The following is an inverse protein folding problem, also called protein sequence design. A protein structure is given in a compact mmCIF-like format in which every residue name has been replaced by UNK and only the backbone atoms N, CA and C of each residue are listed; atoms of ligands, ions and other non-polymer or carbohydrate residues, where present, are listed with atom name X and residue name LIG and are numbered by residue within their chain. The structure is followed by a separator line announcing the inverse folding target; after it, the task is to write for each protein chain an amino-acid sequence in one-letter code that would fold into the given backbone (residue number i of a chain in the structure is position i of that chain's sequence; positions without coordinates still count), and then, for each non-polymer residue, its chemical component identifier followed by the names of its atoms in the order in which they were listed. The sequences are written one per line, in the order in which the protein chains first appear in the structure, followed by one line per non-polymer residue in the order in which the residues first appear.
data_IF_310190712979
#
_entry.id   IF_310190712979
#
_cell.length_a   1.000
_cell.length_b   1.000
_cell.length_c   1.000
_cell.angle_alpha   90.00
_cell.angle_beta   90.00
_cell.angle_gamma   90.00
#
_symmetry.space_group_name_H-M   'P 1'
#
loop_
_entity.id
_entity.type
_entity.pdbx_description
1 polymer ?
#
# COMPACT_ATOMS: atom_id res chain seq x y z
N UNK A 1 -1.13 -46.15 34.29
CA UNK A 1 -0.32 -44.99 33.11
C UNK A 1 0.91 -44.69 33.79
N UNK A 2 1.11 -44.31 32.32
CA UNK A 2 2.61 -44.69 32.54
C UNK A 2 3.32 -43.37 33.29
N UNK A 3 4.18 -42.60 33.49
CA UNK A 3 4.61 -41.67 34.29
C UNK A 3 4.54 -40.82 33.33
N UNK A 4 4.99 -41.06 31.98
CA UNK A 4 5.16 -40.13 30.50
C UNK A 4 3.49 -39.31 30.38
N UNK A 5 2.86 -40.31 30.54
CA UNK A 5 1.25 -40.13 30.52
C UNK A 5 0.70 -38.95 31.35
N UNK A 6 1.28 -38.93 32.48
CA UNK A 6 0.53 -38.08 33.88
C UNK A 6 1.70 -36.30 33.17
N UNK A 7 2.64 -36.41 33.31
CA UNK A 7 3.65 -35.89 32.73
C UNK A 7 3.09 -34.68 31.27
N UNK A 8 2.78 -35.70 31.12
CA UNK A 8 2.33 -35.10 29.48
C UNK A 8 0.72 -34.32 29.46
N UNK A 9 0.19 -34.96 30.36
CA UNK A 9 -1.04 -34.66 30.67
C UNK A 9 -0.94 -33.20 31.53
N UNK A 10 -0.07 -33.23 32.84
CA UNK A 10 0.14 -32.04 33.30
C UNK A 10 0.81 -30.83 32.21
N UNK A 11 1.67 -31.52 31.40
CA UNK A 11 2.15 -30.15 30.87
C UNK A 11 0.90 -29.91 29.66
N UNK A 12 0.22 -30.23 28.95
CA UNK A 12 -1.04 -29.87 28.51
C UNK A 12 -2.17 -28.88 28.61
N UNK A 13 -2.18 -29.41 30.32
CA UNK A 13 -3.13 -28.53 30.95
C UNK A 13 -2.28 -27.41 31.19
N UNK A 14 -1.54 -27.34 31.73
CA UNK A 14 -0.76 -25.80 32.39
C UNK A 14 -0.67 -24.77 30.61
N UNK A 15 -0.25 -25.79 29.76
CA UNK A 15 -0.39 -24.84 28.44
C UNK A 15 -1.73 -24.04 28.17
N UNK A 16 -2.98 -25.10 28.01
CA UNK A 16 -3.86 -24.36 28.01
C UNK A 16 -4.24 -23.10 28.88
N UNK A 17 -3.93 -23.57 30.45
CA UNK A 17 -4.74 -22.71 31.27
C UNK A 17 -3.44 -21.25 30.80
N UNK A 18 -2.37 -21.20 30.45
CA UNK A 18 -1.77 -20.24 30.09
C UNK A 18 -2.14 -19.42 28.59
N UNK A 19 -2.74 -20.25 27.79
CA UNK A 19 -3.15 -20.12 26.69
C UNK A 19 -4.24 -19.04 27.24
N UNK A 20 -5.21 -19.51 27.69
CA UNK A 20 -6.54 -19.02 28.01
C UNK A 20 -6.02 -17.62 29.30
N UNK A 21 -4.94 -17.90 29.84
CA UNK A 21 -4.33 -16.67 30.81
C UNK A 21 -3.81 -15.31 29.50
N UNK A 22 -3.27 -15.80 28.42
CA UNK A 22 -2.90 -15.14 27.25
C UNK A 22 -3.85 -14.24 27.25
N UNK A 23 -3.43 -13.19 26.79
CA UNK A 23 -3.68 -11.55 26.29
C UNK A 23 -4.83 -12.13 25.30
N UNK A 24 -5.93 -11.53 25.68
CA UNK A 24 -7.30 -11.53 24.29
C UNK A 24 -7.46 -10.09 24.62
N UNK A 25 -7.30 -9.04 23.87
CA UNK A 25 -7.20 -7.83 23.38
C UNK A 25 -8.86 -7.71 23.45
N UNK A 26 -9.55 -7.97 24.85
CA UNK A 26 -11.03 -7.98 24.48
C UNK A 26 -12.25 -6.62 24.11
N UNK A 27 -11.15 -5.72 23.67
CA UNK A 27 -11.63 -4.18 23.29
C UNK A 27 -11.29 -3.98 21.83
N UNK A 28 -10.88 -5.40 21.13
CA UNK A 28 -10.65 -5.43 19.61
C UNK A 28 -11.77 -4.15 18.99
N UNK A 29 -12.13 -3.74 19.20
CA UNK A 29 -12.79 -2.97 17.69
C UNK A 29 -12.38 -2.91 16.43
N UNK A 30 -12.94 -3.72 15.39
CA UNK A 30 -13.26 -3.48 14.42
C UNK A 30 -13.05 -1.83 13.90
N UNK A 31 -12.50 -0.88 13.63
CA UNK A 31 -12.56 0.00 12.77
C UNK A 31 -12.76 -0.33 11.17
N UNK A 32 -14.06 -0.15 10.88
CA UNK A 32 -13.96 -0.12 9.31
C UNK A 32 -13.26 0.70 8.35
N UNK A 33 -12.09 0.78 8.11
CA UNK A 33 -11.20 0.98 7.63
C UNK A 33 -12.65 1.89 6.02
N UNK A 34 -12.37 3.39 6.23
CA UNK A 34 -12.96 3.79 4.90
C UNK A 34 -12.10 3.35 3.43
N UNK A 35 -13.37 2.85 2.86
CA UNK A 35 -12.92 1.88 1.32
C UNK A 35 -12.09 3.71 0.76
N UNK A 36 -10.86 3.50 0.59
CA UNK A 36 -10.74 4.66 -0.30
C UNK A 36 -11.15 4.86 -1.46
N UNK A 37 -12.48 5.07 -1.63
CA UNK A 37 -13.29 5.62 -2.70
C UNK A 37 -12.98 5.94 -3.83
N UNK A 38 -11.77 6.57 -4.08
CA UNK A 38 -11.22 6.42 -5.08
C UNK A 38 -9.53 7.03 -5.42
N UNK A 39 -8.78 5.95 -5.59
CA UNK A 39 -7.58 6.14 -5.88
C UNK A 39 -7.18 6.11 -7.64
N UNK A 40 -8.67 5.56 -8.03
CA UNK A 40 -8.04 5.62 -9.76
C UNK A 40 -9.47 6.35 -10.15
N UNK A 41 -9.25 7.97 -10.47
CA UNK A 41 -10.40 8.29 -10.91
C UNK A 41 -9.92 7.96 -12.19
N UNK A 42 -10.73 6.82 -13.08
CA UNK A 42 -11.16 7.10 -14.68
C UNK A 42 -11.52 7.74 -15.58
N UNK A 43 -10.96 8.84 -16.07
CA UNK A 43 -11.22 9.76 -16.20
C UNK A 43 -11.96 9.59 -17.46
N UNK A 44 -13.25 9.67 -18.50
CA UNK A 44 -13.29 9.60 -19.75
C UNK A 44 -12.25 9.96 -21.10
N UNK A 45 -11.44 10.69 -20.56
CA UNK A 45 -10.18 11.47 -21.42
C UNK A 45 -8.91 10.62 -21.25
N UNK A 46 -8.68 9.43 -21.50
CA UNK A 46 -7.05 8.86 -21.08
C UNK A 46 -6.17 9.94 -21.48
N UNK A 47 -6.00 10.52 -22.57
CA UNK A 47 -4.57 11.56 -22.66
C UNK A 47 -4.92 12.28 -21.05
N UNK A 48 -5.33 12.45 -20.65
CA UNK A 48 -5.13 13.46 -19.56
C UNK A 48 -4.79 12.69 -18.16
N UNK A 49 -6.04 11.78 -17.99
CA UNK A 49 -5.24 10.31 -17.15
C UNK A 49 -3.91 10.03 -17.07
N UNK A 50 -3.21 9.37 -18.69
CA UNK A 50 -2.10 9.51 -18.51
C UNK A 50 -1.08 10.72 -18.27
N UNK A 51 -1.30 11.86 -18.13
CA UNK A 51 -0.33 13.37 -18.10
C UNK A 51 -0.27 13.46 -16.30
N UNK A 52 -1.73 12.74 -15.62
CA UNK A 52 -1.41 12.71 -14.08
C UNK A 52 -0.69 12.06 -13.76
N UNK A 53 -0.81 10.66 -14.43
CA UNK A 53 -0.21 9.44 -13.79
C UNK A 53 1.50 9.88 -14.08
N UNK A 54 2.01 9.84 -14.95
CA UNK A 54 2.91 10.67 -15.55
C UNK A 54 3.46 11.77 -14.29
N UNK A 55 3.18 12.66 -14.09
CA UNK A 55 3.16 14.00 -13.26
C UNK A 55 3.58 13.61 -11.76
N UNK A 56 2.45 12.48 -11.34
CA UNK A 56 2.03 12.02 -9.99
C UNK A 56 3.33 10.93 -9.71
N UNK A 57 3.99 10.16 -11.26
CA UNK A 57 5.08 10.03 -10.73
C UNK A 57 6.53 10.40 -11.03
N UNK A 58 6.35 11.81 -11.41
CA UNK A 58 7.82 12.63 -11.52
C UNK A 58 8.28 12.71 -12.49
N UNK A 59 7.62 12.64 -13.73
CA UNK A 59 7.88 12.54 -14.83
C UNK A 59 8.07 13.63 -15.34
N UNK A 60 8.59 15.01 -16.21
CA UNK A 60 7.82 15.92 -17.10
C UNK A 60 7.16 15.59 -18.10
N UNK A 61 5.73 15.92 -18.36
CA UNK A 61 5.01 15.78 -19.80
C UNK A 61 4.81 17.06 -20.00
N UNK A 62 4.77 17.40 -21.62
CA UNK A 62 4.46 18.71 -21.78
C UNK A 62 3.99 18.10 -23.30
N UNK A 63 2.87 19.04 -23.79
CA UNK A 63 2.44 18.89 -25.13
C UNK A 63 3.62 19.69 -26.12
N UNK A 64 4.12 18.60 -27.04
CA UNK A 64 4.51 19.35 -28.49
C UNK A 64 3.81 18.56 -29.61
N UNK A 65 3.82 19.19 -30.57
CA UNK A 65 3.60 19.11 -31.90
C UNK A 65 5.26 18.81 -32.37
N UNK A 66 5.38 17.84 -33.67
CA UNK A 66 6.77 17.46 -34.26
C UNK A 66 7.69 18.55 -34.41
N UNK A 67 7.16 19.62 -34.82
CA UNK A 67 7.39 20.90 -35.40
C UNK A 67 8.30 21.85 -34.20
N UNK A 68 7.61 22.09 -32.71
CA UNK A 68 8.07 21.94 -31.85
C UNK A 68 8.71 21.61 -31.07
N UNK A 69 8.81 20.05 -31.00
CA UNK A 69 9.77 19.18 -30.02
C UNK A 69 11.34 19.28 -29.74
N UNK A 70 11.93 20.01 -30.39
CA UNK A 70 13.09 20.54 -30.55
C UNK A 70 13.53 21.59 -29.31
N UNK A 71 12.57 22.85 -29.67
CA UNK A 71 12.25 23.57 -28.73
C UNK A 71 11.96 23.39 -26.95
N UNK A 72 11.05 22.41 -27.37
CA UNK A 72 10.42 22.33 -26.24
C UNK A 72 11.85 21.40 -25.19
N UNK A 73 11.80 20.21 -25.86
CA UNK A 73 13.53 19.70 -25.34
C UNK A 73 14.27 20.92 -24.54
N UNK A 74 14.33 21.85 -25.41
CA UNK A 74 15.52 22.98 -24.85
C UNK A 74 14.64 23.29 -23.95
N UNK A 75 13.86 23.78 -23.78
CA UNK A 75 12.71 24.51 -22.94
C UNK A 75 13.03 23.49 -21.49
N UNK A 76 12.94 22.72 -21.36
CA UNK A 76 12.75 21.67 -20.19
C UNK A 76 14.36 21.48 -19.68
N UNK A 77 15.43 20.84 -20.54
CA UNK A 77 16.72 20.78 -20.39
C UNK A 77 17.07 21.74 -19.23
N UNK A 78 16.80 23.71 -20.16
CA UNK A 78 17.03 24.75 -19.37
C UNK A 78 16.73 24.72 -18.43
N UNK A 79 15.01 24.27 -18.10
CA UNK A 79 14.65 24.77 -16.82
C UNK A 79 15.04 24.37 -15.53
N UNK A 80 15.19 22.52 -15.51
CA UNK A 80 15.31 21.34 -15.06
C UNK A 80 17.11 21.36 -14.57
N UNK A 81 18.12 21.80 -15.16
CA UNK A 81 19.07 22.32 -15.07
C UNK A 81 20.06 21.18 -15.78
N UNK A 82 19.58 19.99 -16.62
CA UNK A 82 20.62 19.11 -17.26
C UNK A 82 21.58 19.71 -17.96
#
# INVERSE_FOLDING_TARGET
MSKIDEISSKSKANILEHLKKAYKETTFTRIESIDPVEHIQTTQDMLTEMKQKMSDNKYIVENATKDTLEEKINEIVAKYGF
#
